data_IF_681772593343
#
_entry.id   IF_681772593343
#
_cell.length_a   1.000
_cell.length_b   1.000
_cell.length_c   1.000
_cell.angle_alpha   90.00
_cell.angle_beta   90.00
_cell.angle_gamma   90.00
#
_symmetry.space_group_name_H-M   'P 1'
#
loop_
_entity.id
_entity.type
_entity.pdbx_description
1 polymer ?
#
# COMPACT_ATOMS: atom_id res chain seq x y z
N UNK A 1 9.23 -13.55 -15.00
CA UNK A 1 8.09 -13.53 -15.62
C UNK A 1 7.18 -13.07 -15.22
N UNK A 2 6.12 -12.37 -16.15
CA UNK A 2 4.62 -11.71 -15.37
C UNK A 2 3.98 -12.35 -14.10
N UNK A 3 3.46 -11.55 -13.18
CA UNK A 3 2.23 -13.29 -12.26
C UNK A 3 3.02 -13.65 -11.81
N UNK A 4 4.52 -13.63 -11.51
CA UNK A 4 5.38 -14.68 -10.68
C UNK A 4 5.52 -16.29 -11.56
N UNK A 5 4.89 -16.00 -12.93
CA UNK A 5 4.48 -17.31 -13.51
C UNK A 5 3.39 -17.72 -13.36
N UNK A 6 2.78 -17.41 -11.98
CA UNK A 6 1.55 -17.86 -12.14
C UNK A 6 -0.06 -18.01 -13.41
N UNK A 7 -0.90 -18.87 -13.04
CA UNK A 7 -1.95 -18.19 -14.47
C UNK A 7 -2.80 -17.34 -13.51
N UNK A 8 -3.09 -16.17 -14.38
CA UNK A 8 -4.41 -15.52 -13.99
C UNK A 8 -5.84 -16.27 -13.75
N UNK A 9 -6.43 -15.96 -12.90
CA UNK A 9 -8.00 -16.78 -12.36
C UNK A 9 -8.43 -16.58 -13.41
N UNK A 10 -9.48 -17.23 -14.00
CA UNK A 10 -10.47 -17.07 -14.39
C UNK A 10 -11.74 -17.20 -13.83
N UNK A 11 -12.05 -16.94 -12.78
CA UNK A 11 -13.35 -16.85 -11.57
C UNK A 11 -12.41 -16.19 -10.89
N UNK A 12 -13.69 -14.52 -10.43
CA UNK A 12 -13.10 -13.45 -9.70
C UNK A 12 -13.60 -13.45 -8.34
N UNK A 13 -14.46 -14.59 -8.09
CA UNK A 13 -15.24 -14.55 -6.85
C UNK A 13 -14.87 -14.17 -5.45
N UNK A 14 -13.54 -14.83 -5.55
CA UNK A 14 -12.78 -14.58 -4.24
C UNK A 14 -12.56 -13.22 -3.98
N UNK A 15 -12.92 -12.29 -4.65
CA UNK A 15 -12.63 -10.67 -4.68
C UNK A 15 -14.22 -9.64 -4.53
N UNK A 16 -15.55 -10.24 -4.90
CA UNK A 16 -16.31 -10.11 -4.78
C UNK A 16 -16.92 -9.26 -3.63
N UNK A 17 -17.05 -9.80 -2.50
CA UNK A 17 -16.74 -8.90 -1.30
C UNK A 17 -15.66 -7.46 -0.88
N UNK A 18 -14.58 -7.00 -1.50
CA UNK A 18 -13.96 -5.94 -1.76
C UNK A 18 -14.65 -4.93 -2.99
N UNK A 19 -15.31 -5.83 -3.93
CA UNK A 19 -15.98 -4.78 -4.76
C UNK A 19 -17.47 -4.34 -3.88
N UNK A 20 -18.13 -5.48 -3.23
CA UNK A 20 -19.59 -4.80 -2.38
C UNK A 20 -19.01 -3.44 -1.67
N UNK A 21 -18.12 -4.25 -0.88
CA UNK A 21 -17.91 -2.98 0.42
C UNK A 21 -17.23 -1.68 -0.37
N UNK A 22 -16.13 -1.79 -1.08
CA UNK A 22 -15.83 -0.58 -1.97
C UNK A 22 -17.01 0.21 -2.31
N UNK A 23 -18.10 -0.34 -3.76
CA UNK A 23 -19.22 0.54 -3.63
C UNK A 23 -20.38 0.95 -2.40
N UNK A 24 -19.84 0.59 -1.63
CA UNK A 24 -20.62 1.46 -0.40
C UNK A 24 -20.09 2.75 0.27
N UNK A 25 -18.81 2.89 0.19
CA UNK A 25 -18.23 3.86 1.31
C UNK A 25 -17.78 4.80 0.42
N UNK A 26 -17.73 5.63 0.88
CA UNK A 26 -17.27 7.29 0.79
C UNK A 26 -16.27 7.33 0.05
N UNK A 27 -15.95 7.78 -1.39
CA UNK A 27 -14.65 7.85 -2.81
C UNK A 27 -13.50 8.42 -1.76
N UNK A 28 -12.60 7.75 -1.87
CA UNK A 28 -11.34 8.51 -1.50
C UNK A 28 -11.03 8.40 0.44
N UNK A 29 -11.93 7.27 1.03
CA UNK A 29 -11.70 7.12 2.41
C UNK A 29 -10.84 6.28 2.41
N UNK A 30 -10.32 5.64 3.63
CA UNK A 30 -10.03 4.36 3.96
C UNK A 30 -11.00 3.25 4.24
N UNK A 31 -12.25 3.25 4.48
CA UNK A 31 -13.05 2.79 3.74
C UNK A 31 -13.52 2.66 2.28
N UNK A 32 -13.13 3.31 1.31
CA UNK A 32 -12.99 2.47 -0.12
C UNK A 32 -11.84 1.79 -0.20
N UNK A 33 -10.91 1.46 0.36
CA UNK A 33 -9.80 0.85 0.10
C UNK A 33 -9.82 -0.40 1.00
N UNK A 34 -10.36 -0.01 2.09
CA UNK A 34 -10.44 -1.72 3.22
C UNK A 34 -11.64 -1.41 3.27
N UNK A 35 -12.52 -2.70 3.55
CA UNK A 35 -13.35 -3.16 4.69
C UNK A 35 -13.48 -2.49 5.78
N UNK A 36 -14.62 -1.62 6.13
CA UNK A 36 -15.21 -1.57 7.26
C UNK A 36 -15.34 -2.44 8.18
N UNK A 37 -15.62 -4.01 7.94
CA UNK A 37 -15.93 -5.04 8.44
C UNK A 37 -14.79 -5.28 9.27
N UNK A 38 -13.57 -4.91 9.22
CA UNK A 38 -12.36 -5.40 9.80
C UNK A 38 -12.59 -4.81 11.43
N UNK A 39 -12.17 -4.91 12.48
CA UNK A 39 -12.32 -4.45 13.46
C UNK A 39 -11.00 -3.49 14.00
N UNK A 40 -9.76 -3.22 13.62
CA UNK A 40 -8.88 -2.01 12.92
C UNK A 40 -8.53 -2.07 11.80
N UNK A 41 -7.88 -0.91 11.38
CA UNK A 41 -7.05 -0.72 10.00
C UNK A 41 -5.50 0.33 10.26
N UNK A 42 -5.18 -0.60 10.28
CA UNK A 42 -2.87 0.59 9.96
C UNK A 42 -3.08 1.10 8.77
N UNK A 43 -2.13 2.09 8.89
CA UNK A 43 -1.67 2.87 7.75
C UNK A 43 0.04 2.53 7.47
N UNK A 44 0.94 1.94 6.96
CA UNK A 44 2.16 1.64 6.98
C UNK A 44 2.81 2.68 5.81
N UNK A 45 3.41 3.55 6.46
CA UNK A 45 4.18 4.33 5.15
C UNK A 45 5.14 3.39 4.39
N UNK A 46 5.03 4.11 3.35
CA UNK A 46 6.53 3.30 2.47
C UNK A 46 7.75 4.46 2.84
N UNK A 47 8.75 3.86 3.33
CA UNK A 47 9.46 4.65 2.81
C UNK A 47 10.20 5.39 2.11
N UNK A 48 11.26 6.49 2.14
CA UNK A 48 12.04 7.11 0.96
C UNK A 48 13.05 6.24 1.14
N UNK A 49 13.90 6.62 0.12
CA UNK A 49 15.22 6.05 0.06
C UNK A 49 16.37 6.85 0.21
N UNK A 50 17.24 6.14 1.00
CA UNK A 50 18.77 6.93 1.15
C UNK A 50 20.00 5.59 0.55
N UNK A 51 20.67 6.87 -0.66
CA UNK A 51 21.92 5.67 -1.31
C UNK A 51 23.13 5.51 -0.85
N UNK A 52 23.69 4.92 -0.27
CA UNK A 52 24.46 4.43 0.32
C UNK A 52 26.01 3.87 -0.17
N UNK A 53 26.63 4.32 -1.15
CA UNK A 53 27.35 3.05 -2.08
C UNK A 53 26.27 2.30 -2.90
N UNK A 54 26.25 1.35 -2.73
CA UNK A 54 25.49 0.59 -3.17
C UNK A 54 24.16 0.18 -2.41
N UNK A 55 24.16 0.73 -1.44
CA UNK A 55 23.37 0.00 -0.68
C UNK A 55 22.05 1.15 -0.44
N UNK A 56 20.59 0.54 -0.34
CA UNK A 56 19.31 1.05 -0.49
C UNK A 56 19.04 1.39 0.89
N UNK A 57 19.30 2.82 2.10
CA UNK A 57 18.58 2.57 3.18
C UNK A 57 17.51 3.17 3.12
N UNK A 58 16.17 2.98 4.03
CA UNK A 58 14.88 2.91 4.33
C UNK A 58 15.36 4.42 5.30
N UNK A 59 14.19 5.41 4.88
CA UNK A 59 14.41 6.79 5.47
C UNK A 59 12.23 6.99 6.12
N UNK A 60 12.44 6.78 7.02
CA UNK A 60 11.08 6.49 7.48
C UNK A 60 10.65 8.25 7.76
N UNK A 61 9.51 8.12 7.36
CA UNK A 61 8.57 9.68 7.37
C UNK A 61 8.81 10.54 8.57
N UNK A 62 8.84 10.00 9.66
CA UNK A 62 9.42 10.90 11.06
C UNK A 62 10.34 11.24 10.93
N UNK A 63 11.69 10.84 10.38
CA UNK A 63 12.99 11.41 9.87
C UNK A 63 12.67 12.47 9.32
N UNK A 64 12.05 12.34 7.96
CA UNK A 64 11.46 13.48 6.81
C UNK A 64 11.08 14.30 7.53
N UNK A 65 9.85 14.12 8.17
CA UNK A 65 9.07 15.20 9.03
C UNK A 65 10.12 16.42 10.27
N UNK A 66 10.53 15.40 10.65
CA UNK A 66 11.88 16.41 11.91
C UNK A 66 12.75 16.91 11.08
N UNK A 67 13.62 16.31 9.68
CA UNK A 67 14.38 17.65 9.00
C UNK A 67 13.64 18.52 7.97
N UNK A 68 12.19 18.44 7.49
CA UNK A 68 11.85 19.44 7.20
C UNK A 68 10.57 20.62 8.50
N UNK A 69 10.46 20.13 9.61
CA UNK A 69 10.00 21.01 10.46
C UNK A 69 8.94 20.73 11.03
N UNK A 70 8.11 19.48 10.40
CA UNK A 70 7.19 19.46 9.87
C UNK A 70 6.52 18.01 11.24
N UNK A 71 4.90 18.09 11.25
CA UNK A 71 4.86 17.11 12.44
C UNK A 71 4.57 15.68 11.95
N UNK A 72 4.51 14.91 13.04
CA UNK A 72 4.03 13.38 12.55
C UNK A 72 2.96 13.37 12.97
N UNK A 73 1.48 12.48 12.05
CA UNK A 73 0.83 12.60 12.75
C UNK A 73 -0.05 11.55 11.97
N UNK A 74 -1.24 10.40 11.97
CA UNK A 74 -1.21 9.27 11.01
C UNK A 74 -2.13 9.78 9.85
N UNK A 75 -2.41 11.21 9.86
CA UNK A 75 -2.75 11.90 8.72
C UNK A 75 -1.97 12.18 7.60
N UNK A 76 -0.70 12.13 7.97
CA UNK A 76 0.33 13.20 7.56
C UNK A 76 0.51 12.73 5.78
N UNK A 77 0.42 13.23 4.81
CA UNK A 77 1.04 13.29 3.66
C UNK A 77 2.33 13.54 3.00
N UNK A 78 2.90 12.93 2.09
CA UNK A 78 4.42 13.40 1.28
C UNK A 78 4.18 14.70 0.99
N UNK A 79 3.83 15.05 0.17
CA UNK A 79 3.93 16.33 0.05
C UNK A 79 3.70 17.74 1.03
N UNK A 80 2.79 17.61 1.61
CA UNK A 80 2.90 18.21 3.15
C UNK A 80 4.18 18.02 4.35
N UNK A 81 4.50 17.36 4.09
CA UNK A 81 5.68 16.30 5.01
C UNK A 81 6.58 17.17 4.67
N UNK A 82 7.43 17.23 3.27
CA UNK A 82 8.73 17.53 2.28
C UNK A 82 7.98 19.26 2.10
N UNK A 83 7.07 19.27 1.70
CA UNK A 83 7.04 20.77 1.58
C UNK A 83 6.42 21.10 -0.07
N UNK A 84 6.55 20.28 -0.91
CA UNK A 84 5.96 20.32 -2.16
C UNK A 84 5.81 18.83 -2.89
N UNK A 85 4.59 18.86 -3.99
CA UNK A 85 4.24 17.64 -4.86
C UNK A 85 5.49 17.12 -6.09
N UNK A 86 6.07 18.23 -6.14
CA UNK A 86 7.61 17.63 -7.06
C UNK A 86 8.08 16.42 -6.17
N UNK A 87 8.24 16.44 -5.07
CA UNK A 87 9.16 15.48 -4.53
C UNK A 87 8.37 13.76 -4.51
N UNK A 88 7.01 14.03 -5.36
CA UNK A 88 7.06 12.37 -6.01
C UNK A 88 7.20 12.49 -7.11
N UNK A 89 7.57 12.64 -8.27
CA UNK A 89 8.42 12.90 -9.18
C UNK A 89 10.09 12.46 -9.82
N UNK A 90 10.38 13.80 -9.45
CA UNK A 90 12.20 13.83 -10.34
C UNK A 90 13.12 14.82 -9.42
N UNK A 91 12.26 15.41 -7.79
CA UNK A 91 13.23 15.80 -6.93
C UNK A 91 13.62 15.01 -5.97
N UNK A 92 14.81 15.66 -5.30
CA UNK A 92 15.20 14.72 -3.93
C UNK A 92 15.26 15.69 -2.50
N UNK A 93 15.69 15.33 -1.58
CA UNK A 93 16.43 16.28 -0.02
C UNK A 93 17.34 15.50 0.10
N UNK A 94 18.95 15.25 -1.23
CA UNK A 94 19.82 15.51 -0.07
C UNK A 94 20.62 15.85 0.79
N UNK A 95 21.73 15.41 2.09
CA UNK A 95 21.63 14.24 1.53
C UNK A 95 20.61 13.12 2.25
N UNK A 96 19.51 13.88 2.47
CA UNK A 96 18.66 12.81 3.77
C UNK A 96 18.20 11.72 2.86
N UNK A 97 17.60 11.87 1.81
CA UNK A 97 16.78 10.96 0.84
C UNK A 97 17.49 11.47 -0.72
N UNK A 98 17.24 10.16 -1.48
CA UNK A 98 16.83 10.24 -2.97
C UNK A 98 15.79 10.03 -3.50
N UNK A 99 15.59 8.99 -3.49
CA UNK A 99 14.36 8.30 -3.57
C UNK A 99 13.15 8.54 -2.74
N UNK A 100 12.20 9.32 -3.63
CA UNK A 100 10.90 9.57 -2.77
C UNK A 100 9.73 7.47 -2.47
N UNK A 101 8.97 7.98 -1.53
CA UNK A 101 8.69 7.45 -1.16
C UNK A 101 7.75 6.15 -2.66
N UNK A 102 7.96 4.58 -2.65
CA UNK A 102 7.45 3.80 -4.03
C UNK A 102 5.75 4.15 -3.94
N UNK A 103 5.34 4.93 -4.93
CA UNK A 103 3.89 5.59 -5.05
C UNK A 103 3.22 4.18 -6.22
N UNK A 104 2.07 3.57 -5.85
CA UNK A 104 1.77 2.33 -6.26
C UNK A 104 2.08 1.11 -6.06
N UNK A 105 2.91 1.02 -5.05
CA UNK A 105 4.20 -0.17 -5.37
C UNK A 105 4.52 -0.61 -3.76
N UNK A 106 4.17 -1.54 -3.55
CA UNK A 106 4.89 -1.91 -1.82
C UNK A 106 6.46 -2.32 -2.21
N UNK A 107 7.02 -1.43 -1.30
CA UNK A 107 8.76 -2.20 -1.82
C UNK A 107 8.85 -3.27 -0.82
N UNK A 108 9.53 -4.50 -1.40
CA UNK A 108 9.70 -5.82 -1.57
C UNK A 108 10.53 -6.28 0.03
N UNK A 109 11.27 -5.34 1.08
CA UNK A 109 11.34 -5.29 2.47
C UNK A 109 10.16 -4.69 3.12
N UNK A 110 9.55 -4.05 2.96
CA UNK A 110 7.93 -3.64 3.89
C UNK A 110 7.36 -5.27 3.73
N UNK A 111 6.93 -5.23 2.20
CA UNK A 111 6.23 -6.77 2.01
C UNK A 111 6.52 -7.68 2.90
N UNK A 112 7.46 -8.10 3.07
CA UNK A 112 8.26 -9.10 3.86
C UNK A 112 8.55 -9.07 5.12
N UNK A 113 8.26 -8.02 6.00
CA UNK A 113 7.95 -7.83 7.27
C UNK A 113 6.48 -7.77 7.48
N UNK A 114 5.70 -7.37 6.31
CA UNK A 114 3.90 -7.76 6.66
C UNK A 114 4.35 -9.27 6.19
N UNK A 115 4.48 -9.56 5.72
CA UNK A 115 4.58 -11.24 5.13
C UNK A 115 4.34 -11.75 6.78
N UNK A 116 5.85 -11.55 7.17
CA UNK A 116 5.79 -12.38 8.28
C UNK A 116 4.92 -11.84 9.89
N UNK A 117 4.25 -10.91 9.17
CA UNK A 117 3.56 -10.83 10.67
C UNK A 117 2.00 -11.48 10.39
N UNK A 118 1.91 -11.18 8.59
CA UNK A 118 0.38 -11.51 8.36
C UNK A 118 -0.16 -13.07 8.08
N UNK A 119 0.89 -13.92 8.17
CA UNK A 119 1.16 -15.17 7.65
C UNK A 119 0.60 -16.34 8.99
N UNK A 120 1.04 -15.54 10.57
CA UNK A 120 0.50 -16.26 11.65
C UNK A 120 -0.74 -15.57 12.02
N UNK A 121 -1.15 -14.91 11.52
CA UNK A 121 -2.95 -14.05 11.31
C UNK A 121 -3.94 -14.87 10.57
N UNK A 122 -3.37 -15.79 10.07
CA UNK A 122 -4.08 -16.60 8.75
C UNK A 122 -4.32 -18.40 9.31
N UNK A 123 -5.38 -18.71 8.72
CA UNK A 123 -5.55 -20.48 8.69
C UNK A 123 -5.09 -20.96 7.26
N UNK A 124 -4.89 -20.07 6.59
CA UNK A 124 -4.83 -20.37 5.18
C UNK A 124 -3.66 -19.25 4.39
N UNK A 125 -2.36 -19.61 5.22
CA UNK A 125 -1.10 -18.80 4.55
C UNK A 125 -1.04 -19.14 3.08
N UNK A 126 -1.38 -20.61 2.66
CA UNK A 126 -0.96 -21.03 1.43
C UNK A 126 -1.88 -20.60 0.11
N UNK A 127 -2.96 -20.45 0.69
CA UNK A 127 -4.27 -19.62 -0.17
C UNK A 127 -4.29 -18.22 -0.08
N UNK A 128 -3.52 -17.41 -0.44
CA UNK A 128 -3.64 -16.04 -0.67
C UNK A 128 -4.40 -15.98 -2.25
N UNK A 129 -5.26 -14.52 -2.29
CA UNK A 129 -5.07 -13.82 -3.68
C UNK A 129 -4.52 -12.57 -3.38
N UNK A 130 -3.87 -12.42 -4.96
CA UNK A 130 -3.16 -11.05 -5.22
C UNK A 130 -4.23 -10.41 -6.60
N UNK A 131 -4.42 -9.13 -6.19
CA UNK A 131 -5.15 -8.41 -7.54
C UNK A 131 -4.56 -7.41 -7.94
N UNK A 132 -3.90 -7.12 -9.35
CA UNK A 132 -2.65 -6.70 -9.92
C UNK A 132 -3.71 -5.30 -10.75
N UNK A 133 -3.47 -5.02 -10.53
CA UNK A 133 -4.00 -3.42 -11.73
C UNK A 133 -3.85 -3.26 -13.08
N UNK A 134 -4.91 -3.38 -13.88
CA UNK A 134 -4.66 -3.35 -15.21
C UNK A 134 -4.52 -2.22 -15.05
N UNK A 135 -3.51 -1.63 -16.70
CA UNK A 135 -3.38 -0.06 -16.85
C UNK A 135 -1.70 -0.07 -16.02
N UNK A 136 -1.01 -1.04 -15.12
CA UNK A 136 0.34 -0.92 -14.78
C UNK A 136 1.08 -1.67 -16.08
N UNK A 137 2.51 -2.52 -15.71
CA UNK A 137 3.18 -3.06 -16.68
C UNK A 137 2.49 -4.76 -16.32
N UNK A 138 1.64 -5.21 -16.43
CA UNK A 138 1.23 -6.62 -17.16
C UNK A 138 -0.08 -6.22 -17.53
N UNK A 139 -0.28 -7.27 -18.56
CA UNK A 139 -1.28 -7.45 -19.80
C UNK A 139 -1.85 -8.85 -19.53
N UNK A 140 -3.05 -8.92 -19.61
CA UNK A 140 -3.69 -10.49 -19.49
C UNK A 140 -4.59 -10.66 -20.05
N UNK A 141 -5.39 -11.30 -21.39
CA UNK A 141 -6.65 -11.62 -21.46
C UNK A 141 -7.29 -12.43 -20.39
N UNK A 142 -8.03 -12.12 -19.50
CA UNK A 142 -8.59 -13.25 -18.70
C UNK A 142 -9.74 -11.89 -18.14
N UNK A 143 -10.65 -12.31 -17.52
CA UNK A 143 -11.35 -11.91 -16.46
C UNK A 143 -10.80 -11.27 -15.15
N UNK A 144 -11.38 -10.06 -14.99
CA UNK A 144 -11.12 -9.00 -14.20
C UNK A 144 -11.82 -9.02 -13.11
N UNK A 145 -11.82 -8.63 -11.60
CA UNK A 145 -12.03 -8.30 -10.69
C UNK A 145 -12.46 -6.45 -11.04
N UNK A 146 -13.80 -6.19 -11.03
CA UNK A 146 -14.41 -4.41 -10.96
C UNK A 146 -14.39 -4.26 -9.63
N UNK A 147 -13.32 -3.12 -8.98
CA UNK A 147 -13.79 -1.86 -7.94
C UNK A 147 -14.28 -1.25 -8.94
N UNK A 148 -15.01 0.01 -7.80
CA UNK A 148 -15.68 0.76 -8.73
C UNK A 148 -14.24 2.22 -9.56
N UNK A 149 -13.23 2.27 -9.31
CA UNK A 149 -12.02 2.89 -9.96
C UNK A 149 -11.34 2.29 -10.70
N UNK A 150 -11.31 0.89 -10.44
CA UNK A 150 -10.76 -0.03 -11.33
C UNK A 150 -11.08 -1.40 -11.55
N UNK A 151 -10.09 -2.24 -12.62
CA UNK A 151 -10.24 -3.29 -12.79
C UNK A 151 -8.79 -4.28 -12.54
N UNK A 152 -8.96 -5.23 -11.66
CA UNK A 152 -7.64 -6.50 -11.47
C UNK A 152 -7.76 -7.52 -11.54
N UNK A 153 -6.66 -8.42 -12.47
CA UNK A 153 -6.47 -9.88 -12.40
C UNK A 153 -5.73 -10.40 -10.98
N UNK A 154 -6.56 -11.38 -11.06
CA UNK A 154 -6.62 -11.78 -9.71
C UNK A 154 -5.51 -12.94 -9.97
N UNK A 155 -4.38 -13.61 -9.11
CA UNK A 155 -3.90 -14.88 -9.08
C UNK A 155 -3.65 -15.47 -7.48
N UNK A 156 -3.45 -16.70 -7.71
CA UNK A 156 -4.11 -17.31 -6.34
C UNK A 156 -2.43 -18.05 -5.84
N UNK A 157 -2.11 -18.22 -4.41
CA UNK A 157 -0.94 -18.46 -4.24
C UNK A 157 -0.33 -18.44 -3.01
N UNK A 158 0.93 -18.81 -2.23
CA UNK A 158 0.85 -18.11 -0.79
C UNK A 158 1.65 -17.19 -0.45
N UNK A 159 1.11 -16.77 0.67
CA UNK A 159 1.69 -15.44 1.02
C UNK A 159 3.09 -14.78 0.80
N UNK A 160 3.85 -15.38 0.45
CA UNK A 160 5.18 -15.08 0.42
C UNK A 160 5.20 -14.70 -1.40
N UNK A 161 3.61 -14.62 -2.24
CA UNK A 161 4.10 -13.51 -3.18
C UNK A 161 3.84 -12.51 -3.16
N UNK A 162 3.25 -12.00 -1.72
CA UNK A 162 3.34 -10.57 -1.76
C UNK A 162 4.63 -9.64 -1.98
N UNK A 163 5.56 -10.47 -1.74
CA UNK A 163 6.47 -9.73 -2.23
C UNK A 163 7.19 -9.69 -3.32
N UNK A 164 7.12 -10.37 -4.32
CA UNK A 164 7.49 -10.67 -5.21
C UNK A 164 7.40 -9.64 -6.47
N UNK A 165 7.74 -9.32 -7.63
CA UNK A 165 7.42 -8.81 -9.03
C UNK A 165 6.47 -9.29 -9.44
N UNK A 166 5.25 -8.58 -9.59
CA UNK A 166 4.49 -8.95 -10.44
C UNK A 166 4.61 -8.72 -11.89
N UNK A 167 5.24 -7.89 -12.42
CA UNK A 167 5.61 -7.64 -14.26
C UNK A 167 6.83 -8.49 -14.05
N UNK A 168 7.38 -8.29 -15.38
CA UNK A 168 8.41 -8.56 -16.38
C UNK A 168 9.75 -8.15 -16.10
N UNK A 169 10.69 -8.03 -15.92
CA UNK A 169 11.83 -7.07 -15.84
C UNK A 169 11.83 -6.47 -17.47
N UNK A 170 12.13 -5.25 -17.58
CA UNK A 170 12.66 -4.11 -16.45
C UNK A 170 11.72 -3.51 -15.00
N UNK A 171 10.50 -4.12 -15.46
CA UNK A 171 9.20 -3.03 -14.80
C UNK A 171 9.27 -4.02 -13.57
N UNK A 172 8.66 -3.15 -12.46
CA UNK A 172 8.25 -3.30 -11.03
C UNK A 172 7.01 -2.83 -11.31
N UNK A 173 6.15 -4.14 -10.29
CA UNK A 173 4.55 -4.05 -10.08
C UNK A 173 4.37 -5.19 -9.03
N UNK A 174 4.16 -4.60 -7.83
CA UNK A 174 3.63 -5.32 -6.45
C UNK A 174 2.04 -5.73 -6.89
N UNK A 175 1.21 -6.28 -5.64
CA UNK A 175 -0.04 -6.59 -5.98
C UNK A 175 -0.60 -5.42 -5.05
N UNK A 176 -1.66 -4.71 -5.90
CA UNK A 176 -2.23 -3.83 -5.60
C UNK A 176 -3.19 -4.18 -3.93
N UNK A 177 -3.85 -5.33 -4.30
CA UNK A 177 -4.71 -5.74 -2.97
C UNK A 177 -3.92 -7.36 -2.82
N UNK A 178 -4.16 -7.42 -1.48
CA UNK A 178 -3.92 -8.92 -1.56
C UNK A 178 -4.75 -9.57 0.15
N UNK A 179 -4.99 -10.88 -0.07
CA UNK A 179 -5.79 -11.43 1.05
C UNK A 179 -5.98 -13.21 1.16
N UNK A 180 -6.37 -13.52 2.64
CA UNK A 180 -5.94 -14.85 2.92
C UNK A 180 -7.50 -15.30 2.10
N UNK A 181 -7.44 -16.47 1.81
CA UNK A 181 -8.88 -17.67 1.55
C UNK A 181 -10.11 -17.43 2.61
N UNK A 182 -9.68 -17.19 4.00
CA UNK A 182 -10.51 -17.28 5.31
C UNK A 182 -10.68 -15.47 5.28
N UNK A 183 -10.07 -15.26 4.50
CA UNK A 183 -10.08 -13.33 4.75
C UNK A 183 -10.03 -12.57 6.49
N UNK A 184 -9.16 -13.10 6.65
CA UNK A 184 -8.54 -12.65 8.02
C UNK A 184 -8.26 -11.44 7.86
N UNK A 185 -7.55 -10.86 6.93
CA UNK A 185 -7.25 -9.47 6.70
C UNK A 185 -7.19 -9.29 5.86
N UNK A 186 -7.11 -8.10 4.80
CA UNK A 186 -6.72 -7.47 3.61
C UNK A 186 -5.75 -6.00 4.03
N UNK A 187 -4.68 -6.51 2.35
CA UNK A 187 -3.86 -5.15 2.23
C UNK A 187 -3.56 -4.78 1.26
N UNK A 188 -3.85 -3.15 1.31
CA UNK A 188 -4.24 -2.71 0.25
C UNK A 188 -3.18 -1.44 0.18
N UNK A 189 -2.77 -1.15 -1.15
CA UNK A 189 -1.67 -0.48 -2.06
C UNK A 189 -2.16 0.38 -3.04
N UNK A 190 -2.84 1.29 -2.97
CA UNK A 190 -3.41 1.72 -3.92
C UNK A 190 -2.43 2.28 -4.81
N UNK A 191 -2.99 2.51 -6.65
CA UNK A 191 -1.63 2.85 -7.26
C UNK A 191 -1.11 4.77 -7.21
N UNK A 192 -2.07 5.41 -6.59
CA UNK A 192 -1.71 6.52 -6.29
C UNK A 192 -1.20 6.96 -4.86
N UNK A 193 -0.86 5.90 -4.29
CA UNK A 193 -0.28 5.81 -2.80
C UNK A 193 0.90 5.70 -2.92
N UNK A 194 1.45 6.18 -1.72
CA UNK A 194 3.13 6.14 -1.23
C UNK A 194 2.78 5.16 0.39
N UNK A 195 1.81 4.65 0.67
CA UNK A 195 1.47 3.96 1.76
C UNK A 195 0.08 2.41 1.45
N UNK A 196 0.37 1.89 2.62
CA UNK A 196 -0.16 0.53 2.19
C UNK A 196 -1.28 0.89 3.52
N UNK A 197 -2.84 0.41 3.06
CA UNK A 197 -3.30 0.32 4.42
C UNK A 197 -3.60 -1.57 4.91
N UNK A 198 -3.45 -1.86 5.87
CA UNK A 198 -3.90 -2.91 6.99
C UNK A 198 -5.09 -2.88 7.68
N UNK A 199 -6.07 -3.77 6.95
CA UNK A 199 -7.48 -4.07 7.71
C UNK A 199 -6.80 -5.79 8.46
N UNK A 200 -7.54 -5.91 9.58
CA UNK A 200 -7.45 -7.27 10.48
C UNK A 200 -8.42 -6.85 11.75
N UNK A 201 -7.81 -8.30 12.29
CA UNK A 201 -8.43 -8.21 13.71
C UNK A 201 -7.39 -7.20 14.84
N UNK A 202 -8.07 -6.79 15.55
CA UNK A 202 -7.27 -5.69 16.52
C UNK A 202 -6.15 -6.21 16.99
N UNK A 203 -5.70 -7.63 17.45
CA UNK A 203 -4.96 -8.16 18.26
C UNK A 203 -3.75 -8.25 16.49
N UNK A 204 -4.38 -8.77 15.78
CA UNK A 204 -3.33 -8.47 14.44
C UNK A 204 -2.81 -7.04 13.93
N UNK A 205 -3.59 -5.95 14.04
CA UNK A 205 -3.08 -4.68 14.05
C UNK A 205 -2.76 -4.48 14.98
N UNK A 206 -2.15 -4.60 16.51
CA UNK A 206 -1.59 -4.22 17.49
C UNK A 206 -0.04 -5.25 17.10
N UNK A 207 0.07 -6.02 16.60
CA UNK A 207 1.16 -6.73 16.34
C UNK A 207 2.30 -6.01 15.55
N UNK A 208 1.45 -5.10 14.34
CA UNK A 208 1.86 -4.65 13.19
C UNK A 208 2.80 -3.51 13.79
N UNK A 209 1.95 -2.86 14.80
CA UNK A 209 2.62 -1.29 15.09
C UNK A 209 3.97 -1.89 16.30
N UNK A 210 4.58 -2.59 16.74
CA UNK A 210 5.02 -3.40 17.23
C UNK A 210 6.66 -3.78 16.39
N UNK A 211 6.24 -3.88 15.12
CA UNK A 211 7.49 -4.26 14.34
C UNK A 211 8.23 -3.71 14.07
N UNK A 212 9.60 -3.63 13.90
CA UNK A 212 10.51 -3.04 13.96
C UNK A 212 10.49 -2.79 12.65
N UNK A 213 11.48 -1.76 11.97
CA UNK A 213 11.42 -0.93 10.55
C UNK A 213 10.19 -1.08 9.44
N UNK A 214 9.03 -1.02 10.48
CA UNK A 214 7.76 -0.71 9.90
C UNK A 214 7.58 0.76 10.52
N UNK A 215 6.84 1.72 9.68
CA UNK A 215 6.55 2.86 10.20
C UNK A 215 4.61 2.88 10.03
N UNK A 216 4.18 2.00 11.42
CA UNK A 216 3.17 2.24 11.31
C UNK A 216 2.14 2.98 12.01
N UNK A 217 0.84 3.34 11.37
CA UNK A 217 -0.11 4.13 12.49
C UNK A 217 -1.52 3.62 12.04
N UNK A 218 -2.42 3.93 13.24
CA UNK A 218 -3.81 3.42 13.18
C UNK A 218 -4.39 4.77 12.04
N UNK A 219 -5.37 3.99 11.46
CA UNK A 219 -6.35 4.31 10.28
C UNK A 219 -7.88 3.92 10.59
N UNK A 220 -8.57 5.00 10.73
CA UNK A 220 -9.78 5.01 10.91
C UNK A 220 -10.61 5.32 9.35
N UNK A 221 -11.78 4.53 9.29
CA UNK A 221 -12.90 4.11 7.93
C UNK A 221 -13.13 5.60 7.08
N UNK A 222 -13.08 6.68 7.69
CA UNK A 222 -13.80 8.21 7.52
C UNK A 222 -12.80 8.66 7.11
N UNK A 223 -11.38 8.47 7.45
CA UNK A 223 -10.29 9.59 7.04
C UNK A 223 -9.90 9.38 6.07
N UNK A 224 -10.08 10.63 4.88
CA UNK A 224 -9.37 10.48 3.82
C UNK A 224 -7.74 10.20 3.26
N UNK A 225 -8.13 9.72 1.76
CA UNK A 225 -6.65 9.15 2.07
C UNK A 225 -5.68 10.22 0.62
N UNK A 226 -6.40 10.96 0.27
CA UNK A 226 -5.89 11.94 -0.54
C UNK A 226 -4.70 12.85 -0.13
N UNK A 227 -4.23 13.20 -1.21
CA UNK A 227 -2.62 14.64 -0.40
C UNK A 227 -3.44 15.54 0.31
N UNK A 228 -4.45 15.67 0.28
CA UNK A 228 -5.15 17.03 1.24
C UNK A 228 -6.09 16.47 2.63
N UNK A 229 -5.67 14.91 2.93
CA UNK A 229 -5.82 15.24 4.43
C UNK A 229 -4.80 15.17 5.46
N UNK A 230 -3.98 15.90 4.94
CA UNK A 230 -2.91 16.22 6.23
C UNK A 230 -3.53 17.90 6.02
N UNK A 231 -4.13 17.78 7.63
CA UNK A 231 -4.52 18.91 8.06
C UNK A 231 -4.16 19.49 9.06
N UNK A 232 -2.97 19.20 9.35
CA UNK A 232 -1.98 19.56 10.44
C UNK A 232 -0.13 19.96 9.86
N UNK A 233 0.53 19.76 8.97
CA UNK A 233 1.65 20.31 8.23
C UNK A 233 0.45 21.50 6.94
N UNK A 234 1.19 22.08 6.68
CA UNK A 234 1.27 23.20 5.50
C UNK A 234 1.10 22.46 4.16
N UNK A 235 -0.18 22.66 3.65
CA UNK A 235 -0.19 22.32 2.40
C UNK A 235 0.85 23.07 0.91
N UNK A 236 1.34 22.57 0.57
CA UNK A 236 2.48 21.97 -0.35
C UNK A 236 1.76 23.62 -1.49
N UNK A 237 2.23 24.73 -2.33
CA UNK A 237 2.06 25.47 -2.79
C UNK A 237 1.84 25.18 -4.23
N UNK A 238 2.86 23.92 -4.63
CA UNK A 238 2.37 23.71 -5.61
C UNK A 238 1.06 22.38 -5.77
N UNK A 239 0.91 22.03 -4.89
CA UNK A 239 -0.56 21.11 -4.69
C UNK A 239 -1.93 21.57 -5.71
N UNK A 240 -2.36 20.41 -6.24
CA UNK A 240 -3.59 20.32 -7.43
C UNK A 240 -4.49 21.37 -7.01
N UNK A 241 -5.14 22.29 -7.66
CA UNK A 241 -6.72 22.65 -7.02
C UNK A 241 -7.54 21.78 -7.01
N UNK A 242 -8.39 21.70 -5.81
CA UNK A 242 -9.20 20.56 -4.63
C UNK A 242 -10.37 20.71 -5.56
#
# INVERSE_FOLDING_TARGET
MQFTGRSVALDTSAGIWLAESASSATPATVAALVPSSFEAVARVFHPAVRYVGDDDVEVPWASVAAANGTTVHPLMQWGSVTGAMEYFENDDQSPLWHGAPARGHLPGPVAERLVAVLSRWTTTPDVCWFAVAQGGAVIADHPTLSLPDREYWLINGPIELAAQNMAAEPFEQSANLWWPADRAWCVVTDIDLVSTYVGGSAACIAELFAVDGLEVVPAAPGQRTTWDADQVNPTPPDAPDS
#
